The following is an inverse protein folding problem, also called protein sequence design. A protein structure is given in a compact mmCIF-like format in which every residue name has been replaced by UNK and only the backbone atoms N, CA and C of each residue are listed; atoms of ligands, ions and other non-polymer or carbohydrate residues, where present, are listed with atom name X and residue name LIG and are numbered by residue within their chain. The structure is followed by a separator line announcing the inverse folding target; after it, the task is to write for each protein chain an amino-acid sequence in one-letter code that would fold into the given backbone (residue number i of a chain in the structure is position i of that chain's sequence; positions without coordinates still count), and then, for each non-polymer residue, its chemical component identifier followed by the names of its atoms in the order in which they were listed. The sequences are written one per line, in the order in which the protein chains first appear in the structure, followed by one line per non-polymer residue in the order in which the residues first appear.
data_IF_338454802323
#
_entry.id   IF_338454802323
#
_cell.length_a   1.000
_cell.length_b   1.000
_cell.length_c   1.000
_cell.angle_alpha   90.00
_cell.angle_beta   90.00
_cell.angle_gamma   90.00
#
_symmetry.space_group_name_H-M   'P 1'
#
loop_
_entity.id
_entity.type
_entity.pdbx_description
1 polymer ?
#
# COMPACT_ATOMS: atom_id res chain seq x y z
N UNK A 1 0.45 -1.80 24.08
CA UNK A 1 -0.70 -1.77 23.75
C UNK A 1 -1.03 -1.21 23.22
N UNK A 2 -0.41 0.26 22.24
CA UNK A 2 -0.78 0.60 20.51
C UNK A 2 -1.31 -0.45 19.71
N UNK A 3 -0.54 -1.59 19.74
CA UNK A 3 -0.75 -2.58 18.35
C UNK A 3 -2.18 -3.31 18.46
N UNK A 4 -2.38 -3.21 20.00
CA UNK A 4 -3.66 -4.06 20.78
C UNK A 4 -4.94 -3.25 19.93
N UNK A 5 -5.07 -2.10 20.60
CA UNK A 5 -5.92 -1.07 20.42
C UNK A 5 -5.97 -1.18 18.74
N UNK A 6 -4.86 -0.90 18.10
CA UNK A 6 -4.97 -0.71 16.76
C UNK A 6 -5.96 -1.82 15.95
N UNK A 7 -5.58 -3.32 15.87
CA UNK A 7 -5.59 -4.48 15.85
C UNK A 7 -7.31 -4.63 16.15
N UNK A 8 -7.61 -4.12 17.32
CA UNK A 8 -8.77 -4.70 17.83
C UNK A 8 -10.09 -3.60 17.59
N UNK A 9 -9.49 -2.62 17.42
CA UNK A 9 -10.40 -0.79 16.98
C UNK A 9 -10.73 -0.23 15.72
N UNK A 10 -9.26 -0.38 15.19
CA UNK A 10 -9.44 0.18 13.93
C UNK A 10 -9.39 -0.73 12.71
N UNK A 11 -8.35 -1.99 12.96
CA UNK A 11 -9.08 -2.76 11.59
C UNK A 11 -10.40 -3.22 11.38
N UNK A 12 -11.00 -4.25 12.61
CA UNK A 12 -12.49 -3.46 12.38
C UNK A 12 -13.51 -2.89 11.80
N UNK A 13 -13.30 -1.82 11.87
CA UNK A 13 -13.97 -0.55 11.20
C UNK A 13 -13.47 -0.77 9.77
N UNK A 14 -11.96 -0.60 9.21
CA UNK A 14 -11.36 -0.95 8.10
C UNK A 14 -12.04 -1.71 7.45
N UNK A 15 -12.06 -2.94 7.56
CA UNK A 15 -12.73 -4.01 7.10
C UNK A 15 -14.13 -3.95 6.96
N UNK A 16 -15.19 -2.96 7.10
CA UNK A 16 -16.43 -2.54 7.44
C UNK A 16 -16.64 -1.34 6.33
N UNK A 17 -15.40 -1.10 6.26
CA UNK A 17 -15.55 0.37 4.91
C UNK A 17 -16.55 -0.41 3.43
N UNK A 18 -16.71 0.09 2.94
CA UNK A 18 -17.16 -0.37 1.32
C UNK A 18 -15.92 -0.58 0.46
N UNK A 19 -15.10 -1.85 -0.18
CA UNK A 19 -14.21 -1.53 -0.76
C UNK A 19 -14.62 -1.42 -2.12
N UNK A 20 -15.30 -0.90 -2.56
CA UNK A 20 -15.94 -1.26 -3.96
C UNK A 20 -16.29 0.78 -4.08
N UNK A 21 -15.99 1.49 -3.17
CA UNK A 21 -16.43 3.16 -3.32
C UNK A 21 -15.60 3.91 -2.32
N UNK A 22 -15.43 4.72 -3.23
CA UNK A 22 -14.87 6.37 -2.15
C UNK A 22 -13.64 6.59 -1.29
N UNK A 23 -12.72 6.95 -0.88
CA UNK A 23 -11.52 7.37 -0.10
C UNK A 23 -11.34 6.09 0.82
N UNK A 24 -12.09 5.82 2.19
CA UNK A 24 -12.18 5.12 2.95
C UNK A 24 -11.21 3.94 2.92
N UNK A 25 -11.69 3.29 1.77
CA UNK A 25 -10.83 2.15 1.36
C UNK A 25 -9.52 1.77 1.14
N UNK A 26 -8.73 3.12 0.69
CA UNK A 26 -7.09 3.16 1.03
C UNK A 26 -7.08 3.40 2.30
N UNK A 27 -7.29 4.17 3.14
CA UNK A 27 -7.44 4.12 4.52
C UNK A 27 -7.06 2.47 4.97
N UNK A 28 -8.76 1.81 4.82
CA UNK A 28 -8.80 0.29 5.20
C UNK A 28 -8.18 -0.66 4.84
N UNK A 29 -7.07 -0.53 3.36
CA UNK A 29 -5.89 -1.20 2.74
C UNK A 29 -4.78 -0.87 3.76
N UNK A 30 -4.60 0.32 4.15
CA UNK A 30 -3.33 1.03 4.91
C UNK A 30 -3.31 0.82 5.98
N UNK A 31 -4.71 0.17 6.79
CA UNK A 31 -4.22 -0.40 7.93
C UNK A 31 -4.34 -1.92 8.32
N UNK A 32 -4.58 -2.79 6.96
CA UNK A 32 -4.26 -3.72 6.64
C UNK A 32 -2.72 -4.01 6.59
N UNK A 33 -2.30 -3.09 6.05
CA UNK A 33 -0.63 -3.23 5.25
C UNK A 33 -0.06 -2.75 6.64
N UNK A 34 -0.73 -2.15 7.52
CA UNK A 34 0.39 -1.53 8.69
C UNK A 34 0.52 -3.08 9.98
N UNK A 35 -0.52 -4.15 9.72
CA UNK A 35 -0.20 -5.48 10.60
C UNK A 35 0.96 -6.19 9.27
N UNK A 36 0.69 -6.14 8.30
CA UNK A 36 1.79 -7.01 7.40
C UNK A 36 2.91 -6.03 7.35
N UNK A 37 3.35 -5.06 7.27
CA UNK A 37 4.48 -4.44 7.23
C UNK A 37 4.93 -4.60 8.90
N UNK A 38 4.49 -4.51 10.07
CA UNK A 38 4.87 -5.06 10.83
C UNK A 38 4.98 -6.53 11.43
N UNK A 39 4.36 -7.19 10.78
CA UNK A 39 4.62 -8.81 11.32
C UNK A 39 5.87 -9.10 10.43
N UNK A 40 6.01 -8.56 8.84
CA UNK A 40 7.44 -8.91 8.28
C UNK A 40 8.41 -8.29 8.63
N UNK A 41 8.32 -6.78 9.45
CA UNK A 41 9.72 -6.41 10.16
C UNK A 41 9.92 -6.40 11.61
N UNK A 42 9.25 -7.04 12.44
CA UNK A 42 9.26 -8.29 13.38
C UNK A 42 9.93 -9.55 12.75
N UNK A 43 9.84 -10.18 11.52
CA UNK A 43 10.37 -10.93 11.74
C UNK A 43 12.12 -10.97 11.16
N UNK A 44 12.16 -9.73 10.23
CA UNK A 44 13.61 -9.52 9.75
C UNK A 44 14.42 -8.74 11.14
N UNK A 45 13.73 -8.51 12.03
CA UNK A 45 14.40 -7.90 13.45
C UNK A 45 14.49 -9.03 14.04
N UNK A 46 13.57 -10.20 14.36
CA UNK A 46 14.23 -11.26 14.88
C UNK A 46 15.18 -12.27 14.15
N UNK A 47 15.12 -12.02 13.05
CA UNK A 47 16.03 -12.80 12.34
C UNK A 47 17.50 -12.24 12.69
N UNK A 48 18.03 -10.78 12.36
CA UNK A 48 18.88 -10.02 12.50
C UNK A 48 19.64 -10.35 13.79
N UNK A 49 18.66 -10.52 15.41
CA UNK A 49 19.05 -11.11 16.69
C UNK A 49 19.31 -12.29 16.57
N UNK A 50 18.42 -13.32 16.06
CA UNK A 50 18.65 -14.49 15.92
C UNK A 50 19.62 -15.59 15.43
N UNK A 51 20.41 -14.61 14.66
CA UNK A 51 20.99 -15.36 13.53
C UNK A 51 22.41 -14.39 12.96
N UNK A 52 23.75 -14.77 13.60
CA UNK A 52 24.89 -13.96 13.40
C UNK A 52 25.17 -14.23 11.62
N UNK A 53 24.99 -15.22 11.38
CA UNK A 53 25.17 -15.04 9.71
C UNK A 53 24.27 -13.98 8.84
N UNK A 54 23.29 -13.94 9.58
CA UNK A 54 22.45 -12.83 8.27
C UNK A 54 23.04 -11.25 8.97
N UNK A 55 23.04 -11.20 10.61
CA UNK A 55 23.67 -9.87 11.08
C UNK A 55 24.61 -9.39 10.33
N UNK A 56 25.52 -10.30 9.69
CA UNK A 56 27.14 -9.99 9.14
C UNK A 56 26.52 -10.11 7.81
N UNK A 57 26.51 -11.23 6.69
CA UNK A 57 25.59 -10.72 5.44
C UNK A 57 24.10 -10.63 5.47
N UNK A 58 22.86 -9.89 5.77
CA UNK A 58 21.50 -10.24 5.16
C UNK A 58 20.95 -10.63 3.87
N UNK A 59 21.81 -10.74 2.77
CA UNK A 59 22.02 -11.06 1.60
C UNK A 59 20.71 -12.27 1.44
N UNK A 60 20.74 -13.23 2.37
CA UNK A 60 20.13 -14.43 2.20
C UNK A 60 18.61 -14.16 3.31
N UNK A 61 18.19 -12.70 3.00
CA UNK A 61 16.88 -12.45 3.20
C UNK A 61 16.51 -10.77 2.43
N UNK A 62 17.10 -10.71 1.79
CA UNK A 62 17.21 -9.43 0.76
C UNK A 62 16.12 -8.95 0.14
N UNK A 63 15.13 -10.39 -0.12
CA UNK A 63 13.62 -10.15 -0.80
C UNK A 63 13.01 -10.32 0.42
N UNK A 64 12.86 -10.34 1.48
CA UNK A 64 12.02 -10.13 2.86
C UNK A 64 12.14 -9.02 3.10
N UNK A 65 13.24 -8.27 3.47
CA UNK A 65 13.80 -6.86 3.47
C UNK A 65 13.10 -5.85 2.50
N UNK A 66 13.22 -5.98 1.15
CA UNK A 66 12.39 -5.42 0.16
C UNK A 66 10.94 -5.38 0.24
N UNK A 67 10.52 -6.58 0.37
CA UNK A 67 8.90 -6.77 1.14
C UNK A 67 8.61 -5.94 2.37
N UNK A 68 9.43 -6.14 3.32
CA UNK A 68 9.21 -5.20 4.49
C UNK A 68 8.95 -3.59 3.84
N UNK A 69 10.04 -3.07 3.51
CA UNK A 69 10.15 -1.40 2.82
C UNK A 69 8.76 -1.33 1.77
N UNK A 70 8.35 -2.25 0.92
CA UNK A 70 7.30 -1.81 0.54
C UNK A 70 6.00 -2.50 0.99
N UNK A 71 6.18 -3.34 1.63
CA UNK A 71 4.26 -3.49 2.72
C UNK A 71 4.14 -1.98 3.46
N UNK A 72 4.99 -1.00 3.74
CA UNK A 72 5.16 0.05 4.66
C UNK A 72 5.17 1.41 3.89
N UNK A 73 5.82 1.02 2.65
CA UNK A 73 5.64 2.71 1.78
C UNK A 73 4.49 2.32 1.06
N UNK A 74 4.40 1.25 0.05
CA UNK A 74 3.11 1.22 -0.71
C UNK A 74 1.99 1.27 -0.29
N UNK A 75 2.18 0.14 0.55
CA UNK A 75 0.78 -0.36 1.45
C UNK A 75 0.19 0.60 2.58
N UNK A 76 1.34 0.93 3.20
CA UNK A 76 0.62 2.16 4.93
C UNK A 76 0.38 3.49 3.72
N UNK A 77 1.85 3.93 3.62
CA UNK A 77 2.05 5.25 3.21
C UNK A 77 1.24 6.00 1.63
N UNK A 78 1.50 5.23 0.46
CA UNK A 78 0.67 5.89 -0.82
C UNK A 78 -0.80 5.01 -0.30
N UNK A 79 -1.53 4.47 0.30
CA UNK A 79 -2.38 4.13 0.35
C UNK A 79 -3.34 5.25 1.51
N UNK A 80 -2.27 5.99 2.71
CA UNK A 80 -2.89 7.32 3.10
C UNK A 80 -2.82 8.21 2.69
N UNK A 81 -1.84 8.13 1.91
CA UNK A 81 -1.87 9.79 0.86
C UNK A 81 -3.02 9.83 -0.34
N UNK A 82 -3.13 8.28 -1.28
CA UNK A 82 -4.56 8.58 -1.87
C UNK A 82 -5.53 8.38 -1.36
N UNK A 83 -6.16 8.04 0.00
CA UNK A 83 -7.37 7.98 0.83
C UNK A 83 -6.96 9.74 0.87
N UNK A 84 -6.50 10.28 1.87
CA UNK A 84 -6.33 12.02 2.12
C UNK A 84 -6.34 12.60 0.92
N UNK A 85 -5.79 12.24 -0.19
CA UNK A 85 -6.39 13.48 -1.52
C UNK A 85 -7.49 12.65 -2.34
N UNK A 86 -8.20 11.85 -1.91
CA UNK A 86 -9.41 11.21 -2.75
C UNK A 86 -10.31 12.10 -1.23
N UNK A 87 -10.16 12.50 -0.12
CA UNK A 87 -11.05 13.10 0.46
C UNK A 87 -10.85 14.61 -0.03
N UNK A 88 -9.47 15.21 -0.06
CA UNK A 88 -9.49 16.51 -0.33
C UNK A 88 -9.90 16.99 -1.25
N UNK A 89 -10.28 15.89 -2.07
CA UNK A 89 -10.82 16.36 -3.88
C UNK A 89 -12.17 15.60 -4.00
N UNK A 90 -12.89 15.61 -2.65
CA UNK A 90 -14.35 14.46 -2.82
C UNK A 90 -15.06 15.74 -3.52
N UNK A 91 -14.98 17.00 -3.66
CA UNK A 91 -15.60 17.70 -4.33
C UNK A 91 -16.25 17.70 -5.54
N UNK A 92 -15.05 16.98 -6.52
CA UNK A 92 -14.77 17.00 -7.60
C UNK A 92 -14.83 15.64 -8.18
N UNK A 93 -15.72 15.78 -9.36
CA UNK A 93 -16.50 14.18 -9.95
C UNK A 93 -15.06 13.83 -10.54
N UNK A 94 -15.30 12.10 -10.53
CA UNK A 94 -14.55 10.98 -11.18
C UNK A 94 -14.48 11.04 -12.43
N UNK A 95 -13.44 11.77 -13.51
CA UNK A 95 -13.99 11.73 -14.62
C UNK A 95 -13.88 10.53 -14.99
N UNK A 96 -12.87 9.61 -14.85
CA UNK A 96 -13.30 8.03 -15.17
C UNK A 96 -12.75 7.19 -14.04
N UNK A 97 -14.50 6.67 -13.31
CA UNK A 97 -14.33 6.09 -12.11
C UNK A 97 -14.38 4.47 -11.83
N UNK A 98 -13.95 4.15 -13.38
CA UNK A 98 -12.95 3.01 -13.56
C UNK A 98 -11.90 2.64 -13.16
N UNK A 99 -11.29 3.99 -13.80
CA UNK A 99 -9.50 4.47 -13.65
C UNK A 99 -9.57 4.25 -11.94
N UNK A 100 -10.18 4.83 -11.11
CA UNK A 100 -10.26 5.00 -9.31
C UNK A 100 -10.52 3.25 -9.11
N UNK A 101 -11.02 2.59 -10.16
CA UNK A 101 -10.93 1.29 -9.59
C UNK A 101 -10.16 0.50 -9.50
N UNK A 102 -8.73 0.49 -10.95
CA UNK A 102 -7.81 0.38 -11.28
C UNK A 102 -6.88 0.72 -10.59
N UNK A 103 -6.58 2.46 -10.55
CA UNK A 103 -5.51 2.73 -9.24
C UNK A 103 -5.58 1.82 -8.06
N UNK A 104 -6.97 1.84 -7.33
CA UNK A 104 -7.07 1.20 -6.13
C UNK A 104 -6.50 -0.30 -6.11
N UNK A 105 -7.25 -1.21 -6.49
CA UNK A 105 -7.44 -2.33 -7.07
C UNK A 105 -5.82 -3.11 -7.32
N UNK A 106 -5.53 -2.69 -8.11
CA UNK A 106 -4.28 -3.01 -9.21
C UNK A 106 -3.10 -2.69 -8.51
N UNK A 107 -3.04 -1.51 -7.79
CA UNK A 107 -1.71 -1.19 -6.56
C UNK A 107 -2.07 -2.16 -5.40
N UNK A 108 -3.29 -2.40 -5.03
CA UNK A 108 -3.22 -3.44 -3.77
C UNK A 108 -2.69 -4.71 -4.04
N UNK A 109 -3.13 -5.49 -5.12
CA UNK A 109 -3.30 -6.76 -5.82
C UNK A 109 -1.90 -7.08 -6.38
N UNK A 110 -1.31 -5.88 -6.88
CA UNK A 110 0.14 -5.95 -7.41
C UNK A 110 0.93 -5.86 -6.48
N UNK A 111 0.73 -5.31 -5.25
CA UNK A 111 1.51 -5.04 -4.25
C UNK A 111 1.36 -6.25 -3.58
N UNK A 112 0.08 -6.52 -2.79
CA UNK A 112 0.36 -8.43 -2.75
C UNK A 112 1.25 -9.41 -3.33
N UNK A 113 0.84 -9.57 -4.78
CA UNK A 113 2.04 -10.55 -5.80
C UNK A 113 3.04 -10.05 -5.78
N UNK A 114 3.95 -8.66 -5.50
CA UNK A 114 5.40 -8.57 -4.84
C UNK A 114 5.46 -9.15 -4.34
N UNK A 115 4.82 -8.80 -2.67
CA UNK A 115 4.91 -9.08 -1.51
C UNK A 115 5.36 -10.69 -1.70
N UNK A 116 4.31 -11.42 -2.02
CA UNK A 116 4.42 -12.85 -1.76
C UNK A 116 5.37 -13.01 -2.72
N UNK A 117 5.77 -12.89 -4.20
CA UNK A 117 6.89 -13.23 -4.81
C UNK A 117 8.41 -12.73 -4.34
N UNK A 118 8.22 -11.73 -3.70
CA UNK A 118 9.80 -11.55 -2.74
C UNK A 118 9.99 -12.42 -1.60
N UNK A 119 9.15 -12.63 -0.92
CA UNK A 119 9.71 -13.74 0.96
C UNK A 119 9.53 -15.12 -0.49
N UNK A 120 8.66 -15.46 -0.74
CA UNK A 120 8.87 -16.82 -1.53
C UNK A 120 9.28 -17.15 -3.31
N UNK A 121 10.22 -16.00 -3.15
CA UNK A 121 11.29 -15.76 -4.15
C UNK A 121 10.80 -16.15 -5.53
N UNK A 122 9.94 -16.14 -5.36
CA UNK A 122 9.38 -16.51 -7.00
C UNK A 122 9.30 -15.23 -8.08
N UNK A 123 10.22 -15.65 -9.08
CA UNK A 123 10.14 -14.73 -10.32
C UNK A 123 9.09 -14.28 -11.15
N UNK A 124 8.09 -14.95 -11.03
CA UNK A 124 7.01 -14.90 -12.21
C UNK A 124 6.18 -13.92 -11.13
N UNK A 125 5.95 -14.42 -9.95
CA UNK A 125 5.45 -13.58 -9.13
C UNK A 125 5.89 -11.59 -9.08
N UNK A 126 7.11 -11.65 -9.10
CA UNK A 126 7.61 -10.38 -8.82
C UNK A 126 7.58 -9.82 -10.64
N UNK A 127 7.67 -10.32 -10.95
CA UNK A 127 7.55 -10.14 -12.68
C UNK A 127 5.82 -9.42 -13.26
N UNK A 128 5.36 -10.02 -12.32
CA UNK A 128 4.29 -9.70 -12.85
C UNK A 128 3.24 -8.30 -11.65
N UNK A 129 3.81 -8.92 -10.49
CA UNK A 129 3.17 -7.55 -9.37
C UNK A 129 3.45 -6.34 -9.44
N UNK A 130 5.36 -6.26 -9.82
CA UNK A 130 6.02 -4.72 -9.62
C UNK A 130 5.12 -3.92 -10.67
N UNK A 131 4.99 -4.81 -12.10
CA UNK A 131 4.38 -3.60 -13.27
C UNK A 131 3.07 -3.53 -13.03
N UNK A 132 2.25 -4.61 -12.60
CA UNK A 132 1.01 -4.09 -12.39
C UNK A 132 0.65 -2.87 -11.09
N UNK A 133 1.27 -3.23 -10.09
CA UNK A 133 1.33 -1.89 -9.15
C UNK A 133 1.76 -0.46 -9.49
N UNK A 134 2.84 -1.26 -10.36
CA UNK A 134 3.90 0.57 -11.06
C UNK A 134 2.67 1.39 -11.73
N UNK A 135 1.83 0.41 -12.93
CA UNK A 135 1.00 0.71 -13.82
C UNK A 135 -0.25 1.49 -13.37
N UNK A 136 -0.88 0.95 -12.08
CA UNK A 136 -2.06 1.17 -11.59
C UNK A 136 -1.53 2.17 -10.70
N UNK A 137 -0.39 2.46 -9.82
CA UNK A 137 0.18 3.87 -9.59
C UNK A 137 -0.16 5.01 -10.44
N UNK A 138 0.30 4.87 -11.90
CA UNK A 138 0.54 6.35 -12.46
C UNK A 138 -0.83 6.29 -13.12
N UNK A 139 -1.61 5.52 -13.26
CA UNK A 139 -3.62 5.53 -13.07
C UNK A 139 -3.98 6.45 -11.94
N UNK A 140 -3.63 5.85 -10.89
CA UNK A 140 -4.12 6.69 -9.96
C UNK A 140 -3.90 8.05 -9.57
N UNK A 141 -2.28 8.55 -9.67
CA UNK A 141 -1.62 9.35 -10.03
C UNK A 141 -2.21 10.38 -10.96
N UNK A 142 -2.43 10.08 -12.04
CA UNK A 142 -3.30 10.47 -13.09
C UNK A 142 -4.91 11.10 -12.63
N UNK A 143 -5.32 10.37 -12.63
CA UNK A 143 -7.08 10.90 -11.70
C UNK A 143 -6.51 11.53 -10.82
N UNK A 144 -5.57 11.79 -9.79
CA UNK A 144 -5.63 12.64 -8.64
C UNK A 144 -4.58 14.01 -8.90
N UNK A 145 -3.80 13.91 -10.40
CA UNK A 145 -3.76 14.97 -10.42
C UNK A 145 -5.03 15.49 -11.31
N UNK A 146 -5.78 15.17 -12.35
CA UNK A 146 -7.01 15.80 -12.25
C UNK A 146 -8.11 16.08 -11.94
N UNK A 147 -8.44 15.84 -10.76
CA UNK A 147 -8.68 16.12 -9.49
C UNK A 147 -8.74 17.14 -8.84
N UNK A 148 -6.71 17.75 -8.62
CA UNK A 148 -6.27 18.67 -8.10
C UNK A 148 -6.49 19.83 -9.17
N UNK A 149 -6.13 19.93 -10.38
CA UNK A 149 -6.18 20.46 -11.39
C UNK A 149 -7.44 21.35 -11.57
N UNK A 150 -8.42 20.60 -11.34
CA UNK A 150 -10.38 20.90 -11.53
C UNK A 150 -10.28 21.43 -10.01
N UNK A 151 -9.46 21.55 -9.02
CA UNK A 151 -9.93 22.10 -7.85
C UNK A 151 -9.00 23.18 -7.31
N UNK A 152 -9.51 24.50 -6.63
CA UNK A 152 -9.33 26.15 -6.06
C UNK A 152 -8.00 25.94 -5.96
N UNK A 153 -7.16 24.86 -5.37
CA UNK A 153 -5.62 24.59 -5.09
C UNK A 153 -4.50 24.87 -6.13
N UNK A 154 -5.50 24.65 -7.04
CA UNK A 154 -4.97 25.25 -8.47
C UNK A 154 -5.26 26.42 -8.99
N UNK A 155 -6.17 27.06 -8.20
CA UNK A 155 -5.91 28.85 -8.49
C UNK A 155 -5.49 29.69 -7.62
N UNK A 156 -4.61 28.97 -6.44
CA UNK A 156 -4.16 29.85 -5.75
C UNK A 156 -2.13 29.45 -6.00
N UNK A 157 -2.06 28.81 -7.07
CA UNK A 157 -0.33 28.70 -6.95
C UNK A 157 0.31 28.91 -8.27
#
# INVERSE_FOLDING_TARGET
MAVVIFAVRVVPAALRTDWMAGAGRHVAAAAVFVLVAMAIFLYVVYKFISDPAIAADPTSIGGVLVASDHSAFIGVITNLVFGLLLTLTADRADRWPWATQVGFWGTNLGLVAFIVGLVAESSTLKMVGAPVMGVSLLVGLAVLAMRLQDSELAAEA
#
